data_IF_292934432067
#
_entry.id   IF_292934432067
#
_cell.length_a   1.000
_cell.length_b   1.000
_cell.length_c   1.000
_cell.angle_alpha   90.00
_cell.angle_beta   90.00
_cell.angle_gamma   90.00
#
_symmetry.space_group_name_H-M   'P 1'
#
loop_
_entity.id
_entity.type
_entity.pdbx_description
1 polymer ?
#
# COMPACT_ATOMS: atom_id res chain seq x y z
N UNK A 1 -94.22 55.88 -12.66
CA UNK A 1 -94.31 54.48 -13.66
C UNK A 1 -93.10 54.56 -14.27
N UNK A 2 -92.04 56.11 -14.87
CA UNK A 2 -91.15 56.37 -15.57
C UNK A 2 -89.66 55.26 -14.65
N UNK A 3 -89.67 55.56 -13.50
CA UNK A 3 -88.45 54.45 -13.01
C UNK A 3 -87.96 53.10 -12.83
N UNK A 4 -89.67 52.23 -12.63
CA UNK A 4 -89.75 51.08 -12.80
C UNK A 4 -88.73 50.05 -14.08
N UNK A 5 -89.71 51.00 -15.21
CA UNK A 5 -88.98 50.37 -16.57
C UNK A 5 -87.33 50.67 -16.52
N UNK A 6 -86.88 51.68 -16.16
CA UNK A 6 -85.36 51.50 -16.44
C UNK A 6 -84.25 50.69 -15.71
N UNK A 7 -84.92 50.40 -14.39
CA UNK A 7 -84.35 49.84 -13.47
C UNK A 7 -84.28 47.80 -13.89
N UNK A 8 -85.62 47.98 -14.63
CA UNK A 8 -85.29 46.29 -15.31
C UNK A 8 -84.76 46.46 -16.66
N UNK A 9 -84.48 47.35 -16.99
CA UNK A 9 -83.86 47.45 -18.70
C UNK A 9 -81.84 47.01 -18.45
N UNK A 10 -81.95 47.98 -17.29
CA UNK A 10 -80.52 47.25 -16.77
C UNK A 10 -80.15 46.48 -16.49
N UNK A 11 -81.03 45.93 -16.07
CA UNK A 11 -80.66 44.34 -15.19
C UNK A 11 -80.89 43.17 -16.78
N UNK A 12 -80.92 43.10 -17.02
CA UNK A 12 -81.81 42.70 -18.45
C UNK A 12 -80.40 42.64 -19.43
N UNK A 13 -79.65 44.36 -19.55
CA UNK A 13 -78.44 44.17 -20.59
C UNK A 13 -77.49 44.17 -19.64
N UNK A 14 -77.39 44.24 -18.24
CA UNK A 14 -76.59 43.64 -17.51
C UNK A 14 -75.92 42.00 -17.44
N UNK A 15 -77.34 41.21 -17.94
CA UNK A 15 -77.26 39.94 -17.52
C UNK A 15 -77.15 39.16 -18.99
N UNK A 16 -77.53 40.32 -20.08
CA UNK A 16 -77.08 39.98 -21.47
C UNK A 16 -75.28 40.13 -21.62
N UNK A 17 -74.82 40.97 -21.12
CA UNK A 17 -72.79 41.23 -20.62
C UNK A 17 -72.67 40.07 -20.22
N UNK A 18 -73.39 39.37 -18.92
CA UNK A 18 -72.02 38.38 -18.22
C UNK A 18 -72.27 37.06 -19.36
N UNK A 19 -73.23 37.20 -19.61
CA UNK A 19 -74.01 35.72 -20.68
C UNK A 19 -72.63 35.71 -22.13
N UNK A 20 -72.68 37.07 -22.35
CA UNK A 20 -71.74 37.31 -23.69
C UNK A 20 -70.06 37.10 -23.01
N UNK A 21 -69.67 36.62 -21.91
CA UNK A 21 -68.86 36.84 -21.48
C UNK A 21 -67.66 35.28 -21.01
N UNK A 22 -69.02 34.56 -20.69
CA UNK A 22 -68.63 32.60 -20.91
C UNK A 22 -67.89 31.94 -22.17
N UNK A 23 -68.42 32.20 -23.80
CA UNK A 23 -68.35 32.07 -24.32
C UNK A 23 -66.59 32.18 -25.34
N UNK A 24 -66.11 33.33 -24.56
CA UNK A 24 -64.51 33.85 -25.17
C UNK A 24 -63.79 33.01 -24.46
N UNK A 25 -64.01 31.72 -23.44
CA UNK A 25 -62.74 31.04 -22.83
C UNK A 25 -62.62 29.53 -23.63
N UNK A 26 -62.77 29.24 -25.05
CA UNK A 26 -62.41 27.72 -26.01
C UNK A 26 -61.32 27.96 -26.45
N UNK A 27 -60.14 28.72 -26.30
CA UNK A 27 -59.05 28.75 -26.63
C UNK A 27 -58.41 27.14 -26.81
N UNK A 28 -58.60 26.51 -27.90
CA UNK A 28 -57.93 25.55 -28.59
C UNK A 28 -56.44 25.41 -28.48
N UNK A 29 -55.81 25.43 -27.04
CA UNK A 29 -54.28 25.41 -26.81
C UNK A 29 -54.05 24.20 -27.79
N UNK A 30 -53.73 23.95 -28.87
CA UNK A 30 -52.77 23.65 -29.67
C UNK A 30 -51.38 23.11 -28.64
N UNK A 31 -51.48 22.01 -28.39
CA UNK A 31 -50.54 21.72 -27.94
C UNK A 31 -49.36 21.48 -28.90
N UNK A 32 -48.39 22.60 -28.36
CA UNK A 32 -46.80 22.60 -29.12
C UNK A 32 -46.34 21.33 -28.89
N UNK A 33 -46.47 20.46 -29.61
CA UNK A 33 -45.40 19.55 -29.61
C UNK A 33 -44.46 19.94 -29.54
N UNK A 34 -43.51 19.62 -28.55
CA UNK A 34 -42.00 19.97 -28.20
C UNK A 34 -41.24 19.09 -29.36
N UNK A 35 -40.40 19.76 -30.20
CA UNK A 35 -39.45 18.89 -31.13
C UNK A 35 -39.11 17.77 -30.35
N UNK A 36 -39.43 16.62 -30.88
CA UNK A 36 -38.28 15.30 -30.16
C UNK A 36 -37.28 15.71 -30.14
N UNK A 37 -36.53 15.55 -28.88
CA UNK A 37 -34.75 15.82 -28.75
C UNK A 37 -34.13 14.96 -29.31
N UNK A 38 -33.04 15.03 -30.29
CA UNK A 38 -31.94 14.48 -30.18
C UNK A 38 -31.41 14.47 -29.44
N UNK A 39 -30.76 13.02 -29.10
CA UNK A 39 -29.42 12.44 -27.78
C UNK A 39 -28.60 11.43 -28.34
N UNK A 40 -27.60 11.89 -27.64
CA UNK A 40 -26.03 11.13 -28.34
C UNK A 40 -26.69 9.50 -27.39
N UNK A 41 -26.41 8.60 -28.04
CA UNK A 41 -27.15 7.40 -27.42
C UNK A 41 -25.68 6.14 -27.58
N UNK A 42 -25.68 5.16 -26.60
CA UNK A 42 -24.88 4.42 -27.09
C UNK A 42 -25.45 3.05 -26.52
N UNK A 43 -24.37 2.08 -27.33
CA UNK A 43 -25.46 0.58 -27.81
C UNK A 43 -24.29 -0.37 -26.09
N UNK A 44 -24.94 -0.86 -25.89
CA UNK A 44 -23.61 -1.63 -25.04
C UNK A 44 -23.36 -3.00 -25.27
N UNK A 45 -22.32 -2.75 -24.84
CA UNK A 45 -21.45 -4.27 -25.55
C UNK A 45 -21.43 -5.00 -24.25
N UNK A 46 -20.80 -6.25 -24.22
CA UNK A 46 -20.85 -6.92 -22.95
C UNK A 46 -18.73 -6.95 -23.43
N UNK A 47 -17.97 -6.56 -21.99
CA UNK A 47 -16.73 -6.57 -22.67
C UNK A 47 -15.70 -6.79 -21.51
N UNK A 48 -14.42 -7.15 -21.07
CA UNK A 48 -13.61 -6.96 -19.78
C UNK A 48 -13.60 -5.69 -19.64
N UNK A 49 -13.64 -5.75 -18.12
CA UNK A 49 -12.82 -4.85 -17.53
C UNK A 49 -11.95 -4.79 -16.61
N UNK A 50 -10.91 -3.91 -16.10
CA UNK A 50 -10.05 -4.04 -15.31
C UNK A 50 -9.97 -2.51 -14.24
N UNK A 51 -10.21 -3.01 -13.27
CA UNK A 51 -10.47 -2.21 -11.76
C UNK A 51 -9.30 -2.36 -10.90
N UNK A 52 -8.97 -1.23 -10.68
CA UNK A 52 -7.98 -1.54 -9.94
C UNK A 52 -7.87 -1.22 -8.17
N UNK A 53 -7.76 -1.52 -7.39
CA UNK A 53 -8.40 -1.48 -5.61
C UNK A 53 -7.30 -0.77 -4.84
N UNK A 54 -7.37 0.29 -4.66
CA UNK A 54 -6.06 0.87 -3.60
C UNK A 54 -5.83 0.71 -2.64
N UNK A 55 -5.04 0.71 -2.01
CA UNK A 55 -4.50 0.31 -0.61
C UNK A 55 -3.07 1.62 -0.45
N UNK A 56 -3.83 1.96 0.63
CA UNK A 56 -2.34 2.78 1.17
C UNK A 56 -1.31 2.16 1.97
N UNK A 57 -0.21 1.92 1.52
CA UNK A 57 0.97 1.20 1.89
C UNK A 57 1.97 2.25 2.36
N UNK A 58 2.91 1.40 3.23
CA UNK A 58 4.72 1.71 3.50
C UNK A 58 5.79 1.19 3.17
N UNK A 59 6.27 1.47 2.14
CA UNK A 59 7.44 1.13 1.67
C UNK A 59 8.27 0.78 2.96
N UNK A 60 9.07 -0.91 2.66
CA UNK A 60 10.10 -1.05 4.02
C UNK A 60 11.05 -1.60 2.93
N UNK A 61 12.27 -1.39 3.31
CA UNK A 61 13.27 -2.78 2.40
C UNK A 61 13.25 -3.88 3.06
N UNK A 62 13.90 -4.99 2.38
CA UNK A 62 13.88 -6.40 2.82
C UNK A 62 14.57 -6.29 4.10
N UNK A 63 15.79 -5.53 3.86
CA UNK A 63 16.94 -5.83 5.50
C UNK A 63 16.74 -4.32 6.02
N UNK A 64 16.55 -4.48 6.91
CA UNK A 64 16.48 -2.76 7.70
C UNK A 64 17.60 -3.35 8.94
N UNK A 65 18.82 -2.96 9.08
CA UNK A 65 19.50 -3.44 10.34
C UNK A 65 19.85 -2.40 11.42
N UNK A 66 19.35 -2.28 12.49
CA UNK A 66 19.53 -1.59 13.56
C UNK A 66 21.52 -1.67 14.58
N UNK A 67 22.16 -1.03 14.40
CA UNK A 67 23.42 -1.24 14.91
C UNK A 67 23.73 -0.49 16.25
N UNK A 68 24.06 -1.38 17.17
CA UNK A 68 24.57 -0.83 18.74
C UNK A 68 25.61 -1.46 18.50
N UNK A 69 26.41 -0.84 19.92
CA UNK A 69 27.59 -1.11 20.41
C UNK A 69 27.81 -1.79 21.41
N UNK A 70 28.65 -2.85 21.04
CA UNK A 70 29.04 -3.83 21.99
C UNK A 70 30.20 -3.24 23.16
N UNK A 71 30.72 -2.60 22.69
CA UNK A 71 32.04 -1.73 23.20
C UNK A 71 31.72 -0.27 24.02
N UNK A 72 32.37 0.07 25.44
CA UNK A 72 32.34 1.04 25.73
C UNK A 72 33.51 1.82 25.45
N UNK A 73 32.77 3.22 25.03
CA UNK A 73 34.49 4.37 24.81
C UNK A 73 34.12 5.49 24.05
N UNK A 74 34.53 6.08 23.66
CA UNK A 74 34.56 7.11 22.65
C UNK A 74 34.94 6.96 21.64
N UNK A 75 34.03 7.80 20.49
CA UNK A 75 34.18 7.55 18.97
C UNK A 75 35.78 8.21 18.66
N UNK A 76 36.18 7.27 18.43
CA UNK A 76 37.81 7.83 17.73
C UNK A 76 37.91 8.52 16.65
N UNK A 77 36.93 7.84 15.41
CA UNK A 77 36.75 8.46 14.35
C UNK A 77 35.16 7.55 13.57
N UNK A 78 34.43 8.21 12.45
CA UNK A 78 33.68 7.73 11.40
C UNK A 78 34.41 7.57 10.18
N UNK A 79 34.25 6.43 9.70
CA UNK A 79 34.29 6.14 8.38
C UNK A 79 33.10 6.37 6.85
N UNK A 80 32.17 6.81 7.77
CA UNK A 80 30.51 6.87 6.76
C UNK A 80 30.13 7.67 7.33
N UNK A 81 29.48 8.74 6.52
CA UNK A 81 28.75 9.76 6.67
C UNK A 81 27.03 9.30 6.00
N UNK A 82 25.99 9.97 6.78
CA UNK A 82 24.78 9.54 6.72
C UNK A 82 24.54 9.58 4.86
N UNK A 83 23.54 8.84 4.68
CA UNK A 83 23.34 8.10 3.15
C UNK A 83 24.24 7.59 2.23
N UNK A 84 25.71 7.53 3.12
CA UNK A 84 26.47 6.75 1.94
C UNK A 84 26.69 5.34 2.06
N UNK A 85 26.71 5.03 0.75
CA UNK A 85 26.80 3.44 0.28
C UNK A 85 27.85 2.86 1.50
N UNK A 86 27.23 1.18 1.93
CA UNK A 86 28.70 0.90 2.46
C UNK A 86 27.76 -0.86 1.89
N UNK A 87 28.97 -1.58 1.85
CA UNK A 87 29.49 -3.70 1.98
C UNK A 87 29.43 -3.53 3.01
N UNK A 88 29.05 -4.86 3.30
CA UNK A 88 29.07 -6.04 4.36
C UNK A 88 30.56 -5.90 4.79
N UNK A 89 30.85 -5.63 5.99
CA UNK A 89 31.76 -5.34 6.65
C UNK A 89 32.98 -4.11 6.51
N UNK A 90 32.17 -3.04 5.93
CA UNK A 90 32.85 -2.09 5.74
C UNK A 90 32.35 -1.29 6.79
N UNK A 91 34.14 -1.13 7.89
CA UNK A 91 34.12 0.04 8.73
C UNK A 91 32.99 1.16 8.62
N UNK A 92 32.16 1.27 9.73
CA UNK A 92 31.27 2.29 9.92
C UNK A 92 31.75 3.71 10.98
N UNK A 93 32.04 3.08 11.97
CA UNK A 93 33.56 3.71 12.79
C UNK A 93 34.09 2.85 13.56
N UNK A 94 34.96 4.05 14.84
CA UNK A 94 35.65 3.29 15.70
C UNK A 94 35.77 3.67 16.98
N UNK A 95 35.83 3.25 17.79
CA UNK A 95 35.37 3.70 19.34
C UNK A 95 37.28 3.54 19.83
N UNK A 96 37.90 4.56 20.91
CA UNK A 96 39.23 4.24 21.12
C UNK A 96 39.31 2.73 22.21
N UNK A 97 40.12 2.20 21.44
CA UNK A 97 40.66 0.61 21.73
C UNK A 97 41.63 0.53 22.42
N UNK A 98 42.26 1.48 23.22
CA UNK A 98 43.94 1.78 23.64
C UNK A 98 43.69 0.68 24.84
N UNK A 99 42.54 0.36 25.61
CA UNK A 99 42.39 0.14 26.74
C UNK A 99 42.11 -2.04 26.41
N UNK A 100 41.51 -1.54 25.15
CA UNK A 100 40.99 -3.12 24.63
C UNK A 100 42.33 -3.63 24.04
N UNK A 101 43.18 -2.47 23.15
CA UNK A 101 44.79 -3.10 23.40
C UNK A 101 45.55 -4.07 24.29
N UNK A 102 45.56 -2.77 25.54
CA UNK A 102 46.36 -3.52 26.63
C UNK A 102 45.45 -4.83 27.32
N UNK A 103 44.62 -4.86 27.40
CA UNK A 103 43.99 -5.89 27.96
C UNK A 103 44.38 -7.35 27.33
N UNK A 104 44.25 -7.24 25.46
CA UNK A 104 44.73 -8.27 24.85
C UNK A 104 46.34 -8.16 25.03
N UNK A 105 47.20 -7.02 25.31
CA UNK A 105 48.58 -7.46 25.35
C UNK A 105 48.86 -8.18 26.73
N UNK A 106 47.96 -7.93 27.95
CA UNK A 106 48.02 -8.43 28.86
C UNK A 106 47.76 -10.37 29.21
N UNK A 107 46.45 -10.04 28.54
CA UNK A 107 45.78 -11.84 28.32
C UNK A 107 47.00 -12.33 27.33
N UNK A 108 47.75 -12.18 26.20
CA UNK A 108 48.75 -12.98 25.34
C UNK A 108 49.70 -13.26 26.35
N UNK A 109 50.64 -12.03 27.21
CA UNK A 109 51.53 -13.03 28.20
C UNK A 109 51.36 -13.69 28.78
N UNK A 110 50.07 -13.90 29.68
CA UNK A 110 49.24 -14.88 30.65
C UNK A 110 49.23 -16.04 29.61
N UNK A 111 48.40 -15.79 28.69
CA UNK A 111 49.06 -17.29 27.23
C UNK A 111 50.16 -17.71 27.19
N UNK A 112 50.82 -16.81 27.16
CA UNK A 112 52.13 -16.96 26.50
C UNK A 112 53.17 -17.76 27.88
N UNK A 113 52.97 -17.42 28.41
CA UNK A 113 53.37 -17.85 29.71
C UNK A 113 52.65 -19.38 30.31
N UNK A 114 51.64 -19.47 30.67
CA UNK A 114 51.38 -20.96 30.49
C UNK A 114 51.42 -21.88 29.66
N UNK A 115 51.70 -21.52 28.09
CA UNK A 115 52.66 -22.16 27.02
C UNK A 115 53.75 -22.45 27.50
N UNK A 116 54.53 -21.53 28.00
CA UNK A 116 55.62 -22.44 28.11
C UNK A 116 55.69 -23.34 29.65
N UNK A 117 55.09 -22.70 30.60
CA UNK A 117 54.65 -23.66 31.30
C UNK A 117 54.63 -25.58 30.89
N UNK A 118 53.83 -25.37 30.35
CA UNK A 118 53.74 -27.03 29.71
C UNK A 118 54.43 -27.23 28.84
N UNK A 119 55.09 -26.85 27.99
CA UNK A 119 56.37 -26.78 27.64
C UNK A 119 57.76 -27.30 27.96
N UNK A 120 57.74 -27.16 29.21
CA UNK A 120 58.51 -27.07 30.11
C UNK A 120 58.10 -28.25 31.09
N UNK A 121 57.19 -28.25 31.49
CA UNK A 121 57.07 -29.64 32.09
C UNK A 121 56.41 -30.85 31.66
N UNK A 122 56.44 -31.27 29.89
CA UNK A 122 55.69 -32.36 29.56
C UNK A 122 56.95 -33.13 29.45
N UNK A 123 58.35 -32.66 29.06
CA UNK A 123 59.32 -33.72 28.77
C UNK A 123 59.97 -33.74 30.02
N UNK A 124 59.77 -33.33 30.95
CA UNK A 124 59.97 -33.90 32.73
C UNK A 124 59.17 -35.18 33.17
N UNK A 125 57.51 -34.77 32.79
CA UNK A 125 56.42 -36.06 32.75
C UNK A 125 56.68 -37.16 32.64
N UNK A 126 56.92 -37.01 31.11
CA UNK A 126 57.56 -38.37 30.05
C UNK A 126 58.57 -39.11 30.93
N UNK A 127 59.98 -38.25 31.80
CA UNK A 127 61.24 -38.83 32.29
C UNK A 127 60.42 -39.61 33.61
N UNK A 128 59.48 -39.19 33.42
CA UNK A 128 59.02 -39.93 35.44
C UNK A 128 59.42 -39.29 36.13
N UNK A 129 60.10 -37.55 36.29
CA UNK A 129 60.26 -36.48 37.24
C UNK A 129 59.23 -36.05 38.04
N UNK A 130 58.66 -35.73 37.04
CA UNK A 130 56.72 -35.16 37.66
C UNK A 130 55.54 -35.82 37.60
N UNK A 131 54.88 -35.61 38.41
CA UNK A 131 53.63 -36.18 38.00
C UNK A 131 52.89 -35.98 37.16
N UNK A 132 52.15 -36.92 36.63
CA UNK A 132 50.90 -36.52 35.47
C UNK A 132 50.06 -35.36 35.68
N UNK A 133 49.43 -35.28 37.30
CA UNK A 133 48.25 -34.58 37.45
C UNK A 133 48.85 -33.20 37.19
N UNK A 134 50.50 -33.02 38.10
CA UNK A 134 50.68 -31.82 37.17
C UNK A 134 50.87 -30.95 35.98
N UNK A 135 50.73 -31.79 35.10
CA UNK A 135 50.99 -31.68 33.92
C UNK A 135 49.99 -31.50 33.28
N UNK A 136 48.14 -32.06 33.89
CA UNK A 136 47.09 -31.68 33.44
C UNK A 136 46.49 -30.42 34.17
N UNK A 137 47.13 -30.26 35.39
CA UNK A 137 46.75 -28.80 35.90
C UNK A 137 47.53 -28.04 35.06
N UNK A 138 48.73 -27.86 34.24
CA UNK A 138 49.20 -26.99 33.51
C UNK A 138 48.22 -26.86 32.45
N UNK A 139 48.19 -28.08 31.78
CA UNK A 139 47.23 -27.99 30.39
C UNK A 139 45.73 -27.17 30.55
N UNK A 140 45.09 -27.21 31.83
CA UNK A 140 43.88 -26.68 31.68
C UNK A 140 44.38 -25.18 32.51
N UNK A 141 45.33 -24.62 33.11
CA UNK A 141 46.16 -23.32 33.13
C UNK A 141 45.80 -23.00 31.71
N UNK A 142 46.71 -23.63 30.82
CA UNK A 142 47.07 -23.20 29.56
C UNK A 142 45.70 -22.51 28.52
N UNK A 143 44.55 -23.88 28.97
CA UNK A 143 43.19 -23.65 28.11
C UNK A 143 42.58 -22.37 29.14
N UNK A 144 42.71 -21.99 30.07
CA UNK A 144 41.64 -21.06 30.66
C UNK A 144 42.61 -19.91 30.10
N UNK A 145 43.74 -19.49 30.11
CA UNK A 145 44.71 -18.62 30.11
C UNK A 145 44.19 -18.34 28.31
N UNK A 146 44.19 -18.97 27.32
CA UNK A 146 43.70 -19.34 25.86
C UNK A 146 42.16 -18.46 25.42
N UNK A 147 41.38 -18.93 26.44
CA UNK A 147 40.36 -18.40 26.47
C UNK A 147 40.09 -16.90 26.60
N UNK A 148 40.70 -16.20 28.13
CA UNK A 148 41.04 -15.35 28.16
C UNK A 148 41.31 -14.17 27.14
N UNK A 149 42.68 -15.15 26.62
CA UNK A 149 43.13 -14.05 25.36
C UNK A 149 42.13 -13.85 24.24
N UNK A 150 41.39 -15.03 23.70
CA UNK A 150 40.56 -15.28 22.67
C UNK A 150 39.56 -14.25 23.25
N UNK A 151 38.75 -14.24 24.54
CA UNK A 151 38.28 -13.18 24.55
C UNK A 151 38.38 -11.73 25.03
N UNK A 152 39.64 -11.42 24.95
CA UNK A 152 40.24 -10.04 24.85
C UNK A 152 40.14 -9.90 23.50
N UNK A 153 40.88 -10.33 22.61
CA UNK A 153 40.36 -10.36 21.23
C UNK A 153 39.17 -10.02 20.51
N UNK A 154 38.32 -10.45 20.86
CA UNK A 154 36.48 -10.47 20.37
C UNK A 154 36.29 -9.27 20.84
N UNK A 155 36.47 -8.90 22.36
CA UNK A 155 35.98 -8.06 23.24
C UNK A 155 36.75 -6.64 22.28
N UNK A 156 38.42 -6.00 21.85
CA UNK A 156 39.23 -5.62 20.87
C UNK A 156 38.01 -5.34 19.82
N UNK A 157 37.61 -6.40 18.76
CA UNK A 157 36.88 -6.86 17.73
C UNK A 157 35.88 -5.47 17.67
N UNK A 158 35.06 -5.49 19.04
CA UNK A 158 34.01 -5.14 19.03
C UNK A 158 33.91 -3.52 19.03
N UNK A 159 35.22 -3.09 19.32
CA UNK A 159 35.58 -1.35 18.55
C UNK A 159 35.71 -1.15 17.66
N UNK A 160 35.85 -1.76 16.71
CA UNK A 160 35.48 -1.88 15.06
C UNK A 160 34.38 -1.98 14.77
N UNK A 161 33.34 -0.93 14.49
CA UNK A 161 31.89 -1.28 14.11
C UNK A 161 31.56 -1.13 12.47
N UNK A 162 31.21 -1.88 11.77
CA UNK A 162 31.06 -2.65 10.42
C UNK A 162 29.75 -2.70 9.64
N UNK A 163 29.23 -2.48 8.57
CA UNK A 163 28.03 -3.14 8.17
C UNK A 163 27.85 -4.55 8.16
N UNK A 164 26.58 -4.78 8.61
CA UNK A 164 26.40 -6.38 8.53
C UNK A 164 25.89 -6.77 7.08
N UNK A 165 25.41 -5.64 6.34
CA UNK A 165 24.71 -5.64 4.88
C UNK A 165 25.29 -5.01 3.93
N UNK A 166 25.28 -5.07 2.72
CA UNK A 166 25.26 -3.79 1.81
C UNK A 166 23.95 -3.31 1.76
N UNK A 167 23.91 -1.84 1.52
CA UNK A 167 22.78 -0.78 1.72
C UNK A 167 23.65 0.11 1.87
N UNK A 168 22.64 1.63 2.43
CA UNK A 168 22.13 2.62 2.79
C UNK A 168 22.68 3.01 4.10
N UNK A 169 23.34 4.21 4.79
CA UNK A 169 23.31 4.39 5.85
C UNK A 169 22.69 5.23 6.10
N UNK A 170 21.64 5.19 7.10
CA UNK A 170 20.63 5.90 8.00
C UNK A 170 20.87 7.11 8.70
N UNK A 171 20.43 7.85 9.79
CA UNK A 171 21.00 8.68 10.64
C UNK A 171 22.33 8.42 11.84
N UNK A 172 23.00 8.96 11.76
CA UNK A 172 24.03 9.09 12.81
C UNK A 172 23.90 10.09 13.82
N UNK A 173 23.41 10.00 14.95
CA UNK A 173 23.35 10.76 15.44
C UNK A 173 25.01 10.94 16.53
N UNK A 174 25.85 10.46 16.67
CA UNK A 174 26.80 9.84 17.02
C UNK A 174 27.90 11.29 15.90
N UNK A 175 28.67 12.05 16.74
CA UNK A 175 29.78 12.34 16.44
C UNK A 175 31.33 11.74 17.21
N UNK A 176 32.38 12.25 16.74
CA UNK A 176 33.71 12.36 16.71
C UNK A 176 33.89 13.05 18.26
N UNK A 177 34.27 11.52 19.15
CA UNK A 177 34.32 12.35 20.97
C UNK A 177 32.70 11.94 21.57
N UNK A 178 32.31 11.59 20.92
CA UNK A 178 31.06 11.07 21.49
C UNK A 178 31.13 10.04 22.34
N UNK A 179 30.12 9.45 23.74
CA UNK A 179 30.38 8.26 24.49
C UNK A 179 30.01 7.70 23.92
N UNK A 180 30.14 6.55 23.80
CA UNK A 180 29.20 5.63 23.34
C UNK A 180 29.25 4.51 24.26
N UNK A 181 28.48 3.23 24.74
CA UNK A 181 28.34 2.72 26.01
C UNK A 181 27.32 1.02 25.47
N UNK A 182 27.91 0.46 25.93
CA UNK A 182 27.84 -0.84 25.21
C UNK A 182 26.03 -1.56 25.87
N UNK A 183 25.39 -2.13 25.21
CA UNK A 183 23.80 -1.97 25.58
C UNK A 183 23.06 -0.92 25.88
N UNK A 184 23.61 0.10 25.29
CA UNK A 184 22.61 1.56 25.29
C UNK A 184 21.20 1.23 23.99
N UNK A 185 20.35 1.74 24.66
CA UNK A 185 18.96 1.70 23.79
C UNK A 185 19.16 2.94 22.51
N UNK A 186 19.98 3.73 22.52
CA UNK A 186 19.99 4.11 21.24
C UNK A 186 21.06 3.59 20.50
N UNK A 187 20.12 3.33 19.12
CA UNK A 187 21.23 2.75 18.09
C UNK A 187 22.33 3.46 17.47
N UNK A 188 23.63 3.34 16.99
CA UNK A 188 24.12 4.31 16.46
C UNK A 188 23.94 4.59 15.14
N UNK A 189 23.28 3.65 14.40
CA UNK A 189 22.86 3.85 13.08
C UNK A 189 22.24 2.78 12.68
N UNK A 190 21.50 3.15 11.35
CA UNK A 190 20.78 1.85 10.69
C UNK A 190 21.03 2.10 9.10
N UNK A 191 21.22 0.91 8.62
CA UNK A 191 21.71 0.16 7.40
C UNK A 191 20.55 -0.52 6.71
N UNK A 192 20.13 0.37 5.60
CA UNK A 192 18.94 -0.36 5.06
C UNK A 192 19.33 -0.95 3.95
N UNK A 193 19.17 -2.20 3.08
CA UNK A 193 19.51 -2.75 1.86
C UNK A 193 18.66 -1.92 0.83
N UNK A 194 19.52 -1.94 -0.52
CA UNK A 194 19.16 -0.94 -1.64
C UNK A 194 18.25 -2.49 -2.53
N UNK A 195 17.86 -3.32 -2.01
CA UNK A 195 17.51 -4.72 -2.98
C UNK A 195 15.88 -4.52 -2.71
N UNK A 196 15.14 -5.41 -2.67
CA UNK A 196 13.77 -5.37 -3.12
C UNK A 196 12.89 -4.58 -1.93
N UNK A 197 12.02 -3.86 -2.49
CA UNK A 197 11.43 -3.58 -1.17
C UNK A 197 9.94 -4.02 -0.82
N UNK A 198 9.63 -3.96 0.45
CA UNK A 198 8.43 -4.15 0.60
C UNK A 198 6.93 -3.50 0.74
N UNK A 199 6.05 -3.46 0.09
CA UNK A 199 4.94 -2.70 0.51
C UNK A 199 3.98 -3.13 1.19
N UNK A 200 3.76 -2.86 2.47
CA UNK A 200 2.65 -3.63 3.52
C UNK A 200 1.53 -2.72 3.46
N UNK A 201 0.23 -3.77 3.25
CA UNK A 201 -1.06 -3.20 3.04
C UNK A 201 -1.20 -4.44 3.52
N UNK A 202 -2.94 -3.62 4.36
CA UNK A 202 -4.16 -4.83 4.70
C UNK A 202 -5.06 -4.51 4.23
N UNK A 203 -5.75 -6.36 4.41
CA UNK A 203 -7.03 -6.59 3.22
C UNK A 203 -7.83 -6.99 4.28
N UNK A 204 -9.25 -6.74 4.60
CA UNK A 204 -10.60 -7.27 5.41
C UNK A 204 -10.20 -9.13 4.56
N UNK A 205 -10.67 -9.69 5.98
CA UNK A 205 -10.66 -11.60 5.99
C UNK A 205 -12.00 -11.81 4.88
N UNK A 206 -12.90 -11.23 4.68
CA UNK A 206 -14.03 -11.25 4.02
C UNK A 206 -13.61 -11.06 2.29
N UNK A 207 -13.16 -9.76 2.34
CA UNK A 207 -12.36 -9.83 0.85
C UNK A 207 -11.12 -10.66 0.42
N UNK A 208 -10.55 -10.77 0.96
CA UNK A 208 -9.37 -12.02 1.04
C UNK A 208 -10.09 -13.36 0.68
N UNK A 209 -11.28 -13.93 1.36
CA UNK A 209 -11.76 -15.38 1.08
C UNK A 209 -12.63 -14.89 -0.42
N UNK A 210 -13.45 -13.86 -0.38
CA UNK A 210 -13.96 -13.71 -2.25
C UNK A 210 -12.57 -13.75 -3.27
N UNK A 211 -11.63 -13.42 -3.21
CA UNK A 211 -10.51 -12.91 -3.81
C UNK A 211 -10.07 -14.67 -4.23
N UNK A 212 -10.00 -15.44 -3.32
CA UNK A 212 -9.30 -17.27 -2.85
C UNK A 212 -10.27 -17.72 -3.51
N UNK A 213 -11.52 -17.40 -3.27
CA UNK A 213 -12.57 -18.68 -3.54
C UNK A 213 -12.36 -19.16 -4.70
N UNK A 214 -12.65 -19.11 -5.95
CA UNK A 214 -12.14 -19.86 -7.07
C UNK A 214 -10.81 -20.62 -7.17
N UNK A 215 -10.17 -19.84 -6.36
CA UNK A 215 -8.68 -20.61 -6.14
C UNK A 215 -7.96 -21.81 -5.49
N UNK A 216 -7.73 -23.04 -6.14
CA UNK A 216 -7.81 -23.94 -5.10
C UNK A 216 -5.50 -24.38 -4.51
N UNK A 217 -6.27 -24.29 -3.32
CA UNK A 217 -4.83 -24.94 -2.45
C UNK A 217 -5.04 -24.20 -1.38
N UNK A 218 -3.84 -24.14 -0.52
CA UNK A 218 -3.28 -23.64 0.45
C UNK A 218 -3.60 -21.83 0.45
N UNK A 219 -3.70 -21.01 2.03
CA UNK A 219 -4.05 -19.84 1.17
C UNK A 219 -2.51 -19.32 0.92
N UNK A 220 -1.52 -19.14 1.23
CA UNK A 220 -0.46 -19.06 0.62
C UNK A 220 -0.10 -19.15 -0.68
N UNK A 221 -0.59 -20.18 -1.39
CA UNK A 221 -0.62 -20.46 -3.43
C UNK A 221 -1.35 -20.03 -3.69
N UNK A 222 -2.69 -19.61 -2.95
CA UNK A 222 -3.82 -18.39 -3.55
C UNK A 222 -2.96 -17.41 -3.46
N UNK A 223 -2.40 -16.73 -2.29
CA UNK A 223 -2.30 -15.35 -3.02
C UNK A 223 -1.09 -15.49 -3.40
N UNK A 224 -0.07 -16.15 -4.13
CA UNK A 224 1.05 -16.16 -4.91
C UNK A 224 0.74 -16.43 -6.03
N UNK A 225 -0.65 -16.27 -6.57
CA UNK A 225 -1.16 -16.61 -8.03
C UNK A 225 -2.04 -14.82 -7.75
N UNK A 226 -1.97 -14.74 -7.07
CA UNK A 226 -2.52 -12.68 -7.38
C UNK A 226 -2.18 -12.14 -8.32
N UNK A 227 -2.77 -11.43 -9.26
CA UNK A 227 -1.97 -10.57 -10.31
C UNK A 227 -1.11 -9.50 -9.38
N UNK A 228 -0.13 -9.24 -10.55
CA UNK A 228 0.91 -8.76 -9.70
C UNK A 228 0.53 -7.05 -9.35
N UNK A 229 0.98 -6.24 -8.27
CA UNK A 229 0.12 -5.02 -7.85
C UNK A 229 1.01 -4.01 -8.57
N UNK A 230 0.76 -2.88 -9.04
CA UNK A 230 1.30 -1.56 -9.12
C UNK A 230 1.49 -0.66 -8.22
N UNK A 231 2.50 0.10 -7.91
CA UNK A 231 2.57 0.71 -6.95
C UNK A 231 2.72 2.45 -7.70
N UNK A 232 1.55 3.18 -6.87
CA UNK A 232 2.01 4.76 -7.18
C UNK A 232 2.80 5.13 -6.36
N UNK A 233 3.32 6.29 -6.44
CA UNK A 233 4.52 6.99 -5.55
C UNK A 233 3.74 8.28 -5.06
N UNK A 234 4.28 8.63 -3.72
CA UNK A 234 3.66 9.75 -3.12
C UNK A 234 3.16 10.81 -3.71
N UNK A 235 3.74 10.93 -5.32
CA UNK A 235 3.53 12.10 -6.15
C UNK A 235 2.13 11.54 -7.19
N UNK A 236 1.84 10.38 -7.03
CA UNK A 236 0.76 9.93 -8.25
C UNK A 236 1.45 9.65 -9.52
N UNK A 237 2.64 9.33 -9.24
CA UNK A 237 3.06 8.44 -10.58
C UNK A 237 3.57 7.11 -10.27
N UNK A 238 3.23 6.36 -11.48
CA UNK A 238 3.28 4.93 -11.66
C UNK A 238 4.59 4.63 -11.49
N UNK A 239 4.71 3.40 -10.08
CA UNK A 239 6.19 2.87 -10.25
C UNK A 239 6.44 2.31 -11.21
N UNK A 240 7.71 2.19 -12.49
CA UNK A 240 7.71 1.11 -13.24
C UNK A 240 7.48 -0.44 -13.36
N UNK A 241 8.04 -0.98 -12.07
CA UNK A 241 8.12 -1.82 -11.59
C UNK A 241 7.16 -2.93 -10.94
N UNK A 242 6.54 -3.53 -11.36
CA UNK A 242 5.09 -4.38 -10.79
C UNK A 242 5.55 -5.35 -9.54
N UNK A 243 4.96 -5.43 -8.47
CA UNK A 243 5.29 -5.91 -7.40
C UNK A 243 4.76 -7.25 -6.95
N UNK A 244 4.83 -8.35 -6.51
CA UNK A 244 5.02 -9.47 -6.31
C UNK A 244 4.05 -9.80 -5.11
N UNK A 245 2.71 -10.49 -4.84
CA UNK A 245 1.78 -10.31 -3.43
C UNK A 245 2.33 -11.54 -3.05
N UNK A 246 2.71 -11.57 -1.56
CA UNK A 246 2.74 -12.41 -0.40
C UNK A 246 2.05 -12.18 0.60
N UNK A 247 2.03 -13.33 1.53
CA UNK A 247 1.74 -12.97 2.81
C UNK A 247 2.95 -12.33 3.65
N UNK A 248 2.42 -11.25 4.33
CA UNK A 248 2.88 -10.33 5.09
C UNK A 248 3.13 -10.91 6.88
N UNK A 249 1.91 -11.62 7.34
CA UNK A 249 1.89 -12.42 8.47
C UNK A 249 0.87 -13.35 7.73
N UNK A 250 0.91 -14.87 8.84
CA UNK A 250 0.40 -15.84 8.68
C UNK A 250 -1.11 -15.43 10.09
N UNK A 251 -1.17 -14.65 10.61
CA UNK A 251 -2.17 -14.21 11.53
C UNK A 251 -3.22 -12.95 10.74
N UNK A 252 -4.47 -13.55 11.16
CA UNK A 252 -5.19 -11.92 10.81
C UNK A 252 -5.07 -11.32 12.58
N UNK A 253 -5.27 -10.37 12.15
CA UNK A 253 -5.20 -9.41 13.01
C UNK A 253 -6.94 -9.76 13.63
N UNK A 254 -6.86 -10.09 15.11
CA UNK A 254 -8.32 -10.09 15.63
C UNK A 254 -8.95 -8.72 16.08
N UNK A 255 -7.85 -7.54 16.21
CA UNK A 255 -9.06 -6.64 16.39
C UNK A 255 -9.50 -5.46 15.39
N UNK A 256 -8.93 -6.23 14.28
CA UNK A 256 -9.29 -5.42 13.01
C UNK A 256 -10.30 -6.07 12.21
N UNK A 257 -10.22 -7.85 12.07
CA UNK A 257 -10.32 -8.53 11.24
C UNK A 257 -9.80 -8.37 9.97
N UNK A 258 -8.27 -8.28 10.25
CA UNK A 258 -7.51 -7.83 8.84
C UNK A 258 -6.49 -8.81 8.89
N UNK A 259 -6.57 -9.23 6.92
CA UNK A 259 -4.80 -9.58 7.04
C UNK A 259 -3.75 -8.95 6.05
N UNK A 260 -2.20 -9.05 6.84
CA UNK A 260 -1.20 -8.20 6.64
C UNK A 260 -0.33 -9.04 5.22
N UNK A 261 -0.84 -8.62 4.25
CA UNK A 261 -0.07 -8.58 3.12
C UNK A 261 0.99 -7.69 2.99
N UNK A 262 2.29 -8.21 1.90
CA UNK A 262 3.38 -7.26 1.60
C UNK A 262 3.41 -8.03 -0.26
N UNK A 263 3.72 -6.70 -1.13
CA UNK A 263 4.32 -6.55 -2.51
C UNK A 263 5.74 -6.29 -2.66
N UNK A 264 6.09 -7.22 -2.62
CA UNK A 264 7.67 -7.03 -3.33
C UNK A 264 7.94 -6.85 -4.82
N UNK A 265 8.52 -5.28 -4.33
CA UNK A 265 8.81 -4.51 -5.48
C UNK A 265 10.84 -4.35 -5.84
N UNK A 266 10.99 -4.98 -7.07
CA UNK A 266 12.80 -4.88 -7.18
C UNK A 266 12.72 -2.99 -7.16
N UNK A 267 14.03 -3.02 -6.75
CA UNK A 267 14.23 -1.21 -6.91
C UNK A 267 15.76 -0.93 -7.27
N UNK A 268 16.18 -1.50 -8.83
CA UNK A 268 17.36 -1.65 -8.99
C UNK A 268 17.97 -0.02 -9.15
N UNK A 269 17.05 0.80 -9.33
CA UNK A 269 17.48 2.77 -9.18
C UNK A 269 17.69 2.96 -7.99
N UNK A 270 16.91 2.17 -7.13
CA UNK A 270 17.57 2.86 -5.57
C UNK A 270 16.05 3.98 -5.51
N UNK A 271 15.33 3.88 -6.17
CA UNK A 271 14.37 5.26 -6.13
C UNK A 271 13.46 5.33 -4.51
N UNK A 272 13.38 3.85 -4.31
CA UNK A 272 11.97 3.50 -3.53
C UNK A 272 12.59 3.87 -2.42
N UNK A 273 12.39 4.13 -1.24
CA UNK A 273 13.41 4.07 0.23
C UNK A 273 12.41 3.89 1.66
N UNK A 274 12.85 3.11 2.19
CA UNK A 274 12.41 2.84 3.61
C UNK A 274 11.70 4.03 4.28
N UNK A 275 10.43 3.80 5.10
CA UNK A 275 9.54 4.75 5.31
C UNK A 275 8.70 5.69 4.43
N UNK A 276 9.14 5.31 3.13
CA UNK A 276 8.25 6.54 1.73
C UNK A 276 6.74 5.71 2.30
N UNK A 277 6.20 6.42 1.75
CA UNK A 277 4.26 6.01 1.64
C UNK A 277 4.04 6.57 0.46
N UNK A 278 3.01 5.13 -0.20
CA UNK A 278 2.42 5.13 -1.50
C UNK A 278 1.18 4.56 -1.66
N UNK A 279 0.54 3.99 -2.77
CA UNK A 279 -0.32 3.70 -3.10
C UNK A 279 -0.52 2.55 -3.67
N UNK A 280 -0.59 1.21 -3.10
CA UNK A 280 -0.93 -0.28 -4.16
C UNK A 280 -2.01 -0.21 -4.80
N UNK A 281 -1.75 -0.49 -6.12
CA UNK A 281 -2.73 -0.79 -6.51
C UNK A 281 -3.31 -2.41 -7.59
N UNK A 282 -4.35 -2.89 -7.01
CA UNK A 282 -4.38 -4.15 -7.39
C UNK A 282 -5.38 -4.79 -8.38
N UNK A 283 -4.95 -4.70 -9.55
CA UNK A 283 -6.43 -5.08 -10.49
C UNK A 283 -7.17 -6.35 -10.15
N UNK A 284 -8.45 -5.81 -10.13
CA UNK A 284 -9.08 -6.61 -10.15
C UNK A 284 -9.75 -6.65 -12.19
N UNK A 285 -9.79 -8.18 -12.29
CA UNK A 285 -10.04 -8.38 -14.07
C UNK A 285 -11.74 -8.93 -13.80
N UNK A 286 -12.61 -8.55 -14.40
CA UNK A 286 -13.82 -8.81 -14.69
C UNK A 286 -14.09 -8.77 -16.22
N UNK A 287 -14.83 -10.22 -16.65
CA UNK A 287 -15.03 -11.29 -17.80
C UNK A 287 -16.15 -10.69 -18.09
N UNK A 288 -17.10 -10.38 -19.37
CA UNK A 288 -18.07 -9.99 -19.58
C UNK A 288 -18.76 -8.76 -18.74
N UNK A 289 -18.57 -7.66 -18.46
CA UNK A 289 -19.53 -7.45 -17.87
C UNK A 289 -19.81 -6.25 -18.45
N UNK A 290 -21.35 -5.16 -18.66
CA UNK A 290 -21.40 -4.12 -18.64
C UNK A 290 -20.77 -2.99 -18.10
N UNK A 291 -20.59 -1.96 -18.68
CA UNK A 291 -19.61 -0.59 -18.70
C UNK A 291 -20.41 0.52 -19.30
N UNK A 292 -20.42 1.32 -18.68
CA UNK A 292 -21.22 2.46 -18.57
C UNK A 292 -20.78 3.75 -18.16
N UNK A 293 -20.99 4.75 -19.10
CA UNK A 293 -19.83 6.06 -18.29
C UNK A 293 -21.03 6.58 -17.43
N UNK A 294 -20.06 6.93 -16.39
CA UNK A 294 -20.50 7.82 -15.05
C UNK A 294 -21.44 8.57 -15.50
N UNK A 295 -21.08 9.62 -16.31
CA UNK A 295 -22.08 11.43 -16.90
C UNK A 295 -23.33 10.64 -17.78
N UNK A 296 -23.48 9.27 -17.75
CA UNK A 296 -24.79 8.69 -18.43
C UNK A 296 -25.84 8.54 -17.16
N UNK A 297 -25.39 8.70 -16.35
CA UNK A 297 -25.74 8.12 -14.69
C UNK A 297 -26.37 8.97 -13.52
N UNK A 298 -27.49 8.76 -12.82
CA UNK A 298 -28.19 10.18 -12.20
C UNK A 298 -28.68 9.36 -11.19
N UNK A 299 -28.94 10.32 -9.47
CA UNK A 299 -29.32 9.73 -8.23
C UNK A 299 -30.75 9.96 -8.01
N UNK A 300 -31.89 8.73 -7.89
CA UNK A 300 -32.89 9.48 -7.26
C UNK A 300 -33.34 8.53 -6.18
N UNK A 301 -33.62 9.10 -4.88
CA UNK A 301 -33.22 8.69 -3.58
C UNK A 301 -32.45 7.51 -3.55
N UNK A 302 -31.21 7.85 -3.43
CA UNK A 302 -29.98 7.00 -3.15
C UNK A 302 -30.11 5.68 -4.25
N UNK A 303 -30.39 5.55 -5.13
CA UNK A 303 -30.86 4.48 -5.99
C UNK A 303 -30.03 5.10 -7.66
N UNK A 304 -28.91 4.89 -7.85
CA UNK A 304 -28.37 4.86 -9.66
C UNK A 304 -28.84 4.48 -10.66
N UNK A 305 -29.56 5.93 -11.22
CA UNK A 305 -30.00 5.33 -12.48
C UNK A 305 -29.66 5.58 -13.93
N UNK A 306 -29.96 5.08 -15.07
CA UNK A 306 -29.57 5.05 -16.15
C UNK A 306 -31.01 5.76 -17.32
N UNK A 307 -30.84 5.84 -18.26
CA UNK A 307 -31.89 6.03 -18.98
C UNK A 307 -31.67 5.35 -20.49
N UNK A 308 -32.56 4.03 -20.42
CA UNK A 308 -32.63 2.76 -21.32
C UNK A 308 -33.37 3.54 -22.76
N UNK A 309 -33.33 3.31 -23.76
CA UNK A 309 -34.36 3.87 -24.95
C UNK A 309 -34.68 2.10 -25.82
N UNK A 310 -36.05 2.26 -25.38
CA UNK A 310 -36.56 1.29 -26.37
C UNK A 310 -36.78 0.97 -27.49
N UNK A 311 -37.24 0.12 -28.67
CA UNK A 311 -37.76 0.00 -29.88
C UNK A 311 -38.25 1.27 -30.55
N UNK A 312 -39.06 2.02 -29.77
CA UNK A 312 -39.43 3.40 -29.97
C UNK A 312 -39.40 4.22 -30.21
N UNK A 313 -37.91 4.50 -29.19
CA UNK A 313 -37.56 5.69 -29.03
C UNK A 313 -38.07 6.30 -27.80
N UNK A 314 -38.62 5.48 -26.82
CA UNK A 314 -39.02 5.83 -25.50
C UNK A 314 -37.97 5.54 -24.41
N UNK A 315 -37.78 6.38 -23.69
CA UNK A 315 -36.51 6.17 -22.37
C UNK A 315 -37.28 5.75 -21.58
N UNK A 316 -36.48 5.14 -20.91
CA UNK A 316 -36.98 4.34 -19.48
C UNK A 316 -36.21 4.52 -18.33
N UNK A 317 -36.11 4.94 -17.45
CA UNK A 317 -35.32 5.27 -15.83
C UNK A 317 -35.29 3.76 -15.73
N UNK A 318 -34.04 3.64 -15.42
CA UNK A 318 -33.45 2.02 -14.96
C UNK A 318 -32.68 2.20 -14.23
N UNK A 319 -33.52 1.11 -12.51
CA UNK A 319 -32.17 1.01 -11.63
C UNK A 319 -31.60 0.40 -12.21
N UNK A 320 -29.60 0.62 -11.69
CA UNK A 320 -28.37 -0.20 -11.97
C UNK A 320 -28.09 -0.47 -10.81
N UNK A 321 -27.24 -1.68 -10.69
CA UNK A 321 -26.42 -2.06 -9.33
C UNK A 321 -25.30 -1.90 -9.91
N UNK A 322 -24.11 -1.06 -9.31
CA UNK A 322 -22.87 -0.71 -9.39
C UNK A 322 -22.00 -1.52 -9.00
N UNK A 323 -21.37 -3.08 -9.55
CA UNK A 323 -20.27 -3.23 -9.18
C UNK A 323 -18.93 -3.00 -8.45
N UNK A 324 -18.32 -1.93 -9.46
CA UNK A 324 -17.00 -1.63 -9.30
C UNK A 324 -17.26 0.04 -10.59
N UNK A 325 -15.89 0.17 -10.39
CA UNK A 325 -15.39 1.80 -11.17
C UNK A 325 -13.99 1.57 -11.64
N UNK A 326 -14.59 1.62 -13.01
CA UNK A 326 -13.51 1.19 -14.41
C UNK A 326 -12.92 2.74 -15.42
N UNK A 327 -11.72 3.59 -14.32
CA UNK A 327 -11.71 4.90 -14.79
C UNK A 327 -13.47 5.88 -14.57
N UNK A 328 -13.42 6.37 -16.10
CA UNK A 328 -14.49 6.91 -15.46
C UNK A 328 -16.17 6.22 -15.82
N UNK A 329 -15.64 5.14 -15.95
CA UNK A 329 -17.02 4.09 -15.68
C UNK A 329 -17.52 2.91 -14.80
N UNK A 330 -18.46 3.11 -14.92
CA UNK A 330 -19.40 1.86 -13.79
C UNK A 330 -19.72 0.89 -15.05
N UNK A 331 -19.29 -0.37 -14.30
CA UNK A 331 -18.78 -1.75 -13.98
C UNK A 331 -20.27 -2.02 -13.35
N UNK A 332 -21.40 -2.79 -14.21
CA UNK A 332 -22.81 -2.65 -13.63
C UNK A 332 -23.05 -4.29 -13.37
N UNK A 333 -23.32 -4.31 -12.43
CA UNK A 333 -24.00 -5.82 -11.77
C UNK A 333 -25.58 -6.26 -12.44
N UNK A 334 -26.27 -5.11 -12.53
CA UNK A 334 -27.50 -5.57 -12.92
C UNK A 334 -28.41 -4.58 -12.84
N UNK A 335 -29.75 -4.41 -13.54
CA UNK A 335 -30.48 -3.87 -14.17
C UNK A 335 -29.94 -3.28 -15.97
N UNK A 336 -29.44 -3.69 -16.27
CA UNK A 336 -29.21 -4.31 -18.15
C UNK A 336 -28.49 -5.05 -18.32
N UNK A 337 -28.69 -5.09 -20.00
CA UNK A 337 -28.26 -6.60 -20.84
C UNK A 337 -27.56 -5.63 -22.34
N UNK A 338 -27.09 -6.99 -22.41
CA UNK A 338 -26.32 -6.40 -23.93
C UNK A 338 -26.63 -6.17 -24.88
N UNK A 339 -27.09 -5.37 -25.67
CA UNK A 339 -27.68 -4.64 -26.58
C UNK A 339 -28.65 -3.59 -26.14
N UNK A 340 -28.59 -3.35 -25.11
CA UNK A 340 -29.06 -2.12 -24.26
C UNK A 340 -28.74 -0.57 -24.91
N UNK A 341 -29.98 0.25 -25.66
CA UNK A 341 -29.49 1.39 -25.78
C UNK A 341 -29.32 2.33 -24.71
N UNK A 342 -28.57 3.34 -24.16
CA UNK A 342 -28.41 4.16 -23.37
C UNK A 342 -28.14 5.70 -23.67
N UNK A 343 -29.23 6.56 -23.05
CA UNK A 343 -28.47 8.39 -23.20
C UNK A 343 -27.20 8.08 -22.76
N UNK A 344 -26.50 9.06 -23.31
CA UNK A 344 -25.32 9.38 -22.90
C UNK A 344 -24.76 11.09 -22.70
N UNK A 345 -25.66 11.62 -23.11
CA UNK A 345 -25.42 13.06 -22.96
C UNK A 345 -26.98 13.77 -23.24
N UNK A 346 -27.24 14.57 -22.04
CA UNK A 346 -28.56 15.33 -22.21
C UNK A 346 -29.16 14.73 -21.30
N UNK A 347 -28.95 14.08 -20.21
CA UNK A 347 -29.97 13.09 -19.27
C UNK A 347 -30.83 14.32 -18.37
N UNK A 348 -30.59 15.53 -18.27
CA UNK A 348 -31.12 16.63 -17.62
C UNK A 348 -32.18 16.98 -18.23
N UNK A 349 -32.35 16.81 -19.77
CA UNK A 349 -33.32 17.61 -20.52
C UNK A 349 -34.62 16.72 -20.83
N UNK A 350 -34.10 15.15 -20.46
CA UNK A 350 -35.17 13.99 -20.27
C UNK A 350 -36.05 13.60 -18.86
N UNK A 351 -37.53 13.15 -19.23
CA UNK A 351 -37.75 12.32 -18.03
C UNK A 351 -38.20 10.72 -18.46
N UNK A 352 -38.29 10.02 -17.51
CA UNK A 352 -39.04 8.72 -18.08
C UNK A 352 -40.66 9.17 -18.71
N UNK A 353 -40.35 7.98 -19.52
CA UNK A 353 -41.61 7.82 -20.49
C UNK A 353 -41.51 8.89 -21.86
N UNK A 354 -40.11 9.78 -22.17
CA UNK A 354 -40.44 10.59 -22.86
C UNK A 354 -39.73 9.80 -24.14
N UNK A 355 -40.31 10.85 -25.33
CA UNK A 355 -39.70 10.34 -26.69
C UNK A 355 -38.71 10.52 -27.12
N UNK A 356 -37.69 10.32 -27.85
CA UNK A 356 -36.37 11.19 -28.49
C UNK A 356 -35.92 10.27 -29.65
N UNK A 357 -34.89 11.08 -30.24
CA UNK A 357 -34.73 10.28 -31.21
C UNK A 357 -32.79 9.83 -30.90
N UNK A 358 -32.48 9.04 -31.18
CA UNK A 358 -31.24 8.58 -30.90
C UNK A 358 -30.06 8.73 -31.89
N UNK A 359 -29.01 9.25 -31.50
CA UNK A 359 -27.78 9.58 -32.50
C UNK A 359 -27.27 8.08 -31.88
N UNK A 360 -26.98 7.36 -32.48
CA UNK A 360 -26.01 6.19 -32.14
C UNK A 360 -24.25 6.36 -32.69
N UNK A 361 -23.65 6.65 -31.68
CA UNK A 361 -22.14 6.58 -31.95
C UNK A 361 -21.61 5.43 -32.39
#
# INVERSE_FOLDING_TARGET
>A
MLQSVYRSLFFYLALALVSISFVACHSHSKEKSMPIPRLHCMVLHSGDATVYTNYATQLQSENVITIYSRATGYVERLYVSEGDHVHKGQPILKIQDNDYLQAVRSAQAAYQNALLEVKKVTPLVEKGIISPYQLQTDQSNLEAAKANYENAKINLSYTLISSPVNGVVGQITLRQGSLITAGAATPITTVSSNGNMFAYFSIDEQKMLQWTDTLKGSLQEKINRLPPANLLLADGTKYPYSGKISLGSGLVNPTTGSLLLKAIFPNPQELLRTGSSGTLQLPVHYEHVLMVPQKATFDIQNKKMIYVVDKKGIVHATNISVKAVAGNNYVISEGLSDGNIIVIDGITLIKDGMRINPILN
#
